data_IF_791856331115
#
_entry.id   IF_791856331115
#
_cell.length_a   1.000
_cell.length_b   1.000
_cell.length_c   1.000
_cell.angle_alpha   90.00
_cell.angle_beta   90.00
_cell.angle_gamma   90.00
#
_symmetry.space_group_name_H-M   'P 1'
#
loop_
_entity.id
_entity.type
_entity.pdbx_description
1 polymer ?
#
# COMPACT_ATOMS: atom_id res chain seq x y z
N UNK A 1 -23.00 -4.12 -12.63
CA UNK A 1 -22.95 -3.91 -11.10
C UNK A 1 -22.66 -3.14 -10.45
N UNK A 2 -22.59 -2.33 -9.77
CA UNK A 2 -22.04 -1.31 -9.32
C UNK A 2 -21.90 -2.25 -7.97
N UNK A 3 -21.05 -1.86 -7.33
CA UNK A 3 -21.24 -2.30 -5.40
C UNK A 3 -20.24 -1.30 -4.95
N UNK A 4 -20.91 -1.02 -3.60
CA UNK A 4 -20.60 -0.53 -2.33
C UNK A 4 -19.45 -0.62 -1.57
N UNK A 5 -18.27 0.10 -1.70
CA UNK A 5 -17.47 0.15 -1.16
C UNK A 5 -17.30 1.10 0.07
N UNK A 6 -17.46 0.40 1.26
CA UNK A 6 -17.08 1.02 2.71
C UNK A 6 -15.69 1.17 2.92
N UNK A 7 -15.25 3.11 2.54
CA UNK A 7 -14.02 3.85 2.63
C UNK A 7 -13.82 3.80 3.98
N UNK A 8 -14.53 3.88 5.14
CA UNK A 8 -14.44 4.28 6.61
C UNK A 8 -15.35 4.82 7.34
N UNK A 9 -14.84 4.46 8.59
CA UNK A 9 -15.73 3.88 9.97
C UNK A 9 -15.43 4.37 10.95
N UNK A 10 -16.15 5.84 11.30
CA UNK A 10 -15.64 7.13 12.46
C UNK A 10 -16.15 5.98 13.67
N UNK A 11 -16.99 4.62 13.94
CA UNK A 11 -17.08 4.72 15.50
C UNK A 11 -16.33 3.18 15.01
N UNK A 12 -15.71 2.93 14.35
CA UNK A 12 -14.79 1.22 14.53
C UNK A 12 -13.47 1.99 15.22
N UNK A 13 -13.19 1.55 16.64
CA UNK A 13 -11.77 1.64 17.35
C UNK A 13 -10.65 1.39 16.89
N UNK A 14 -10.75 0.96 15.83
CA UNK A 14 -9.40 -0.25 15.45
C UNK A 14 -9.13 0.99 14.17
N UNK A 15 -9.97 1.58 13.08
CA UNK A 15 -9.71 2.03 11.77
C UNK A 15 -9.01 3.76 12.74
N UNK A 16 -9.49 3.77 13.88
CA UNK A 16 -9.30 5.21 14.24
C UNK A 16 -8.04 5.24 14.93
N UNK A 17 -7.86 4.12 15.72
CA UNK A 17 -6.17 4.08 16.15
C UNK A 17 -5.37 3.84 15.07
N UNK A 18 -5.80 3.15 14.13
CA UNK A 18 -4.85 2.70 13.04
C UNK A 18 -4.44 3.87 12.38
N UNK A 19 -5.87 4.92 12.29
CA UNK A 19 -5.16 6.43 11.11
C UNK A 19 -4.61 7.25 11.85
N UNK A 20 -4.33 7.12 13.45
CA UNK A 20 -3.43 8.11 14.43
C UNK A 20 -2.37 7.93 13.93
N UNK A 21 -1.82 6.39 14.95
CA UNK A 21 -1.07 5.98 14.54
C UNK A 21 0.12 6.10 13.34
N UNK A 22 -0.89 5.83 11.51
CA UNK A 22 -0.40 5.85 10.86
C UNK A 22 0.35 7.83 10.53
N UNK A 23 -0.84 8.06 10.77
CA UNK A 23 -0.32 9.71 10.61
C UNK A 23 0.45 10.14 11.44
N UNK A 24 0.74 9.94 13.05
CA UNK A 24 1.72 10.47 14.16
C UNK A 24 3.20 9.72 13.31
N UNK A 25 3.48 8.81 13.03
CA UNK A 25 4.40 8.07 12.12
C UNK A 25 4.80 8.28 10.93
N UNK A 26 3.58 8.58 9.88
CA UNK A 26 3.91 9.28 8.70
C UNK A 26 4.05 11.15 9.35
N UNK A 27 5.24 11.52 9.51
CA UNK A 27 5.86 12.67 9.10
C UNK A 27 5.59 13.95 8.07
N UNK A 28 5.04 12.86 6.83
CA UNK A 28 4.48 13.52 5.39
C UNK A 28 3.12 13.57 5.41
N UNK A 29 2.37 15.22 5.46
CA UNK A 29 1.35 15.33 4.56
C UNK A 29 0.77 14.39 3.86
N UNK A 30 -0.20 13.15 4.33
CA UNK A 30 -1.24 12.63 3.06
C UNK A 30 -1.37 13.67 1.93
N UNK A 31 -0.84 13.16 0.82
CA UNK A 31 -1.38 14.36 -0.50
C UNK A 31 -2.94 14.21 -0.34
N UNK A 32 -3.87 15.54 -0.78
CA UNK A 32 -4.98 16.26 -0.45
C UNK A 32 -5.74 15.49 -1.79
N UNK A 33 -6.43 14.53 -1.46
CA UNK A 33 -7.34 14.05 -2.58
C UNK A 33 -8.33 13.64 -2.53
N UNK A 34 -9.38 13.21 -2.83
CA UNK A 34 -10.54 12.92 -2.50
C UNK A 34 -10.93 11.60 -1.40
N UNK A 35 -10.11 10.89 -0.73
CA UNK A 35 -10.39 10.00 0.09
C UNK A 35 -9.53 11.15 1.20
N UNK A 36 -8.40 11.52 1.43
CA UNK A 36 -8.68 12.45 2.70
C UNK A 36 -9.25 13.55 2.95
N UNK A 37 -9.91 14.01 1.78
CA UNK A 37 -11.47 14.45 2.01
C UNK A 37 -12.36 14.19 2.65
N UNK A 38 -12.79 12.98 2.40
CA UNK A 38 -13.87 11.75 2.61
C UNK A 38 -13.42 11.73 4.09
N UNK A 39 -12.26 11.20 4.57
CA UNK A 39 -11.75 11.11 5.69
C UNK A 39 -11.74 11.82 6.96
N UNK A 40 -11.04 13.33 6.32
CA UNK A 40 -11.61 14.25 7.27
C UNK A 40 -12.86 14.73 7.75
N UNK A 41 -14.08 14.39 6.30
CA UNK A 41 -15.35 14.31 6.66
C UNK A 41 -15.49 13.51 8.19
N UNK A 42 -15.26 12.27 8.05
CA UNK A 42 -15.61 11.47 8.73
C UNK A 42 -14.84 11.62 10.32
N UNK A 43 -13.96 11.83 10.19
CA UNK A 43 -13.26 12.60 11.65
C UNK A 43 -14.19 13.71 12.30
N UNK A 44 -14.58 14.58 11.48
CA UNK A 44 -15.11 15.78 11.94
C UNK A 44 -16.16 15.04 12.76
N UNK A 45 -16.96 14.36 12.39
CA UNK A 45 -17.90 13.15 13.11
C UNK A 45 -17.59 12.18 13.92
N UNK A 46 -16.65 11.95 14.01
CA UNK A 46 -16.28 11.08 15.02
C UNK A 46 -15.64 11.89 16.70
N UNK A 47 -16.31 11.10 17.44
CA UNK A 47 -16.10 11.41 19.08
C UNK A 47 -15.00 12.22 19.38
N UNK A 48 -14.01 12.56 20.40
CA UNK A 48 -12.66 12.71 20.98
C UNK A 48 -12.37 12.09 21.56
N UNK A 49 -12.25 10.77 21.49
CA UNK A 49 -12.04 9.66 22.58
C UNK A 49 -11.45 8.78 21.79
N UNK A 50 -9.33 8.65 21.89
CA UNK A 50 -8.84 7.60 21.17
C UNK A 50 -8.76 6.52 22.18
N UNK A 51 -8.94 4.93 21.27
CA UNK A 51 -9.04 4.21 21.94
C UNK A 51 -7.23 3.43 21.62
N UNK A 52 -6.88 3.15 22.60
CA UNK A 52 -5.58 2.74 22.67
C UNK A 52 -5.63 0.89 22.75
N UNK A 53 -5.06 0.30 21.46
CA UNK A 53 -5.83 -1.17 21.30
C UNK A 53 -4.28 -1.34 22.15
N UNK A 54 -4.51 -2.27 23.16
CA UNK A 54 -3.68 -3.72 23.70
C UNK A 54 -2.88 -3.79 22.82
N UNK A 55 -1.39 -3.77 22.93
CA UNK A 55 -0.13 -4.21 21.80
C UNK A 55 -0.15 -5.39 21.33
N UNK A 56 -0.81 -6.74 21.52
CA UNK A 56 -0.49 -7.91 20.60
C UNK A 56 -0.81 -7.64 19.00
N UNK A 57 -1.88 -6.75 18.41
CA UNK A 57 -2.79 -6.50 17.64
C UNK A 57 -2.44 -5.44 16.89
N UNK A 58 -1.65 -4.47 16.99
CA UNK A 58 -1.35 -3.15 16.58
C UNK A 58 -0.74 -3.42 15.37
N UNK A 59 0.09 -4.21 14.93
CA UNK A 59 0.35 -4.65 13.36
C UNK A 59 -0.21 -4.81 12.77
N UNK A 60 -1.28 -5.70 12.47
CA UNK A 60 -1.77 -6.31 11.59
C UNK A 60 -3.26 -5.25 11.33
N UNK A 61 -3.63 -4.55 12.60
CA UNK A 61 -4.50 -3.57 11.96
C UNK A 61 -3.74 -2.59 12.08
N UNK A 62 -3.16 -1.61 11.72
CA UNK A 62 -1.94 -0.95 11.16
C UNK A 62 -1.89 -1.42 9.22
N UNK A 63 -1.35 -2.56 8.87
CA UNK A 63 -1.52 -2.78 7.68
C UNK A 63 -2.73 -3.28 7.38
N UNK A 64 -3.96 -3.63 7.93
CA UNK A 64 -5.51 -4.14 7.09
C UNK A 64 -5.95 -2.26 6.85
N UNK A 65 -5.50 -1.27 7.71
CA UNK A 65 -6.34 -0.02 7.79
C UNK A 65 -5.54 0.44 6.20
N UNK A 66 -4.11 0.35 6.44
CA UNK A 66 -3.10 0.81 5.27
C UNK A 66 -3.67 0.11 3.54
N UNK A 67 -4.50 -0.92 4.04
CA UNK A 67 -4.95 -1.84 2.53
C UNK A 67 -6.32 -1.36 2.24
N UNK A 68 -6.71 -0.89 3.57
CA UNK A 68 -8.16 -0.54 3.05
C UNK A 68 -8.06 1.05 2.41
N UNK A 69 -6.77 1.96 3.08
CA UNK A 69 -7.01 2.90 1.94
C UNK A 69 -6.26 2.77 0.67
N UNK A 70 -5.35 2.03 0.20
CA UNK A 70 -4.85 1.58 -0.97
C UNK A 70 -6.29 0.94 -1.75
N UNK A 71 -6.95 0.54 -1.16
CA UNK A 71 -8.29 0.04 -1.93
C UNK A 71 -9.33 1.17 -2.33
N UNK A 72 -9.09 1.53 -1.66
CA UNK A 72 -10.54 3.15 -1.46
C UNK A 72 -9.50 4.25 -2.37
N UNK A 73 -8.66 4.32 -2.30
CA UNK A 73 -7.77 5.47 -3.23
C UNK A 73 -8.30 4.69 -4.67
N UNK A 74 -7.61 3.60 -4.80
CA UNK A 74 -7.99 2.98 -6.07
C UNK A 74 -9.96 3.05 -6.71
N UNK A 75 -10.25 2.99 -5.94
CA UNK A 75 -12.07 2.72 -6.17
C UNK A 75 -12.27 4.77 -6.47
N UNK A 76 -11.38 5.01 -5.69
CA UNK A 76 -11.99 6.79 -6.05
C UNK A 76 -11.07 7.16 -7.46
N UNK A 77 -10.03 6.28 -8.04
CA UNK A 77 -9.51 6.78 -8.70
C UNK A 77 -8.59 8.00 -8.62
N UNK A 78 -8.10 8.08 -7.56
CA UNK A 78 -6.70 8.56 -6.94
C UNK A 78 -5.59 8.41 -7.18
N UNK A 79 -4.42 8.45 -8.48
CA UNK A 79 -3.15 7.94 -8.02
C UNK A 79 -1.97 8.16 -7.22
N UNK A 80 -2.48 9.77 -7.12
CA UNK A 80 -1.40 10.25 -6.61
C UNK A 80 -1.63 9.39 -4.77
N UNK A 81 -3.18 9.89 -4.27
CA UNK A 81 -2.87 9.24 -3.13
C UNK A 81 -2.53 7.21 -3.15
N UNK A 82 -3.06 6.99 -4.20
CA UNK A 82 -2.44 5.15 -4.09
C UNK A 82 -1.37 4.80 -3.93
N UNK A 83 -0.24 6.13 -4.71
CA UNK A 83 1.23 5.78 -4.51
C UNK A 83 1.69 6.07 -2.98
N UNK A 84 1.07 7.60 -2.66
CA UNK A 84 1.23 7.47 -1.35
C UNK A 84 0.96 6.00 -0.14
N UNK A 85 -0.14 5.60 -0.32
CA UNK A 85 -0.67 4.78 0.51
C UNK A 85 -0.16 3.35 0.59
N UNK A 86 0.76 3.21 -0.67
CA UNK A 86 1.20 1.79 -1.26
C UNK A 86 3.16 2.17 -0.27
N UNK A 87 3.29 3.36 -1.06
CA UNK A 87 4.41 3.72 -0.17
C UNK A 87 4.93 3.63 1.44
N UNK A 88 3.76 3.91 2.27
CA UNK A 88 3.57 3.70 3.47
C UNK A 88 2.97 2.27 3.91
N UNK A 89 2.23 1.45 3.05
CA UNK A 89 2.23 0.08 3.35
C UNK A 89 3.61 -0.74 3.11
N UNK A 90 4.46 -0.43 2.63
CA UNK A 90 5.67 -1.06 2.36
C UNK A 90 6.73 -0.36 3.36
N UNK A 91 6.62 0.54 3.74
CA UNK A 91 7.75 1.05 4.88
C UNK A 91 7.16 0.30 5.87
N UNK A 92 6.14 0.39 6.94
CA UNK A 92 5.25 -0.50 7.43
C UNK A 92 5.24 -1.70 7.40
N UNK A 93 5.68 -2.31 6.19
CA UNK A 93 6.03 -4.11 6.13
C UNK A 93 7.72 -4.46 6.25
N UNK A 94 8.57 -3.01 5.91
CA UNK A 94 9.66 -3.19 6.23
C UNK A 94 10.23 -2.87 7.64
N UNK A 95 9.33 -2.17 8.35
CA UNK A 95 9.76 -2.29 9.57
C UNK A 95 9.35 -3.29 10.72
N UNK A 96 8.33 -3.30 10.25
CA UNK A 96 7.67 -5.18 10.77
C UNK A 96 8.44 -6.44 10.62
N UNK A 97 8.71 -7.23 11.73
CA UNK A 97 9.11 -8.46 11.87
C UNK A 97 8.38 -9.47 11.36
N UNK A 98 8.59 -10.83 10.25
CA UNK A 98 7.42 -11.27 9.96
C UNK A 98 6.57 -11.02 8.77
N UNK A 99 6.18 -9.88 7.97
CA UNK A 99 5.79 -9.55 7.01
C UNK A 99 6.39 -9.79 5.40
N UNK A 100 7.56 -10.44 5.78
CA UNK A 100 8.04 -10.96 3.74
C UNK A 100 6.93 -11.30 3.55
N UNK A 101 6.19 -12.25 3.58
CA UNK A 101 5.02 -12.76 2.99
C UNK A 101 4.31 -11.78 2.22
N UNK A 102 3.47 -10.89 2.87
CA UNK A 102 3.28 -10.26 2.29
C UNK A 102 3.79 -8.78 1.52
N UNK A 103 5.15 -8.68 1.48
CA UNK A 103 5.81 -7.95 0.84
C UNK A 103 5.45 -8.54 -0.84
N UNK A 104 6.72 -9.81 -0.51
CA UNK A 104 6.60 -10.71 -1.33
C UNK A 104 5.22 -10.84 -2.39
N UNK A 105 4.25 -10.31 -2.03
CA UNK A 105 2.67 -10.89 -2.87
C UNK A 105 2.61 -8.92 -3.65
N UNK A 106 2.91 -8.34 -2.90
CA UNK A 106 2.79 -6.71 -3.61
C UNK A 106 3.67 -6.69 -4.25
N UNK A 107 5.00 -7.10 -4.59
CA UNK A 107 6.34 -7.04 -5.63
C UNK A 107 5.69 -7.78 -6.50
N UNK A 108 5.30 -9.05 -6.35
CA UNK A 108 4.32 -9.95 -7.16
C UNK A 108 3.75 -9.62 -8.37
N UNK A 109 2.58 -9.49 -7.86
CA UNK A 109 1.48 -8.19 -8.60
C UNK A 109 1.54 -7.10 -9.26
N UNK A 110 3.21 -6.28 -8.41
CA UNK A 110 3.90 -5.37 -9.46
C UNK A 110 4.69 -5.78 -10.73
N UNK A 111 5.36 -6.88 -10.45
CA UNK A 111 5.53 -7.52 -11.33
C UNK A 111 5.42 -7.91 -12.08
N UNK A 112 4.25 -8.21 -12.12
CA UNK A 112 3.64 -9.68 -13.00
C UNK A 112 3.86 -11.23 -13.37
N UNK A 113 3.15 -11.47 -13.96
CA UNK A 113 4.28 -12.85 -14.28
C UNK A 113 4.95 -13.26 -15.30
N UNK A 114 6.02 -13.99 -14.61
CA UNK A 114 7.46 -14.03 -15.16
C UNK A 114 7.68 -15.01 -15.90
N UNK A 115 6.73 -16.13 -15.70
CA UNK A 115 7.13 -17.23 -16.72
C UNK A 115 5.99 -18.15 -17.01
N UNK A 116 4.72 -17.54 -17.40
CA UNK A 116 3.32 -18.38 -18.22
C UNK A 116 2.37 -17.20 -18.93
N UNK A 117 2.90 -17.62 -20.39
CA UNK A 117 2.11 -16.56 -21.32
C UNK A 117 0.76 -17.15 -21.16
N UNK A 118 -0.14 -17.88 -20.56
CA UNK A 118 -1.19 -18.14 -20.23
C UNK A 118 -1.96 -17.00 -19.11
N UNK A 119 -1.11 -16.36 -18.55
CA UNK A 119 -1.49 -15.61 -17.43
C UNK A 119 -1.17 -13.96 -17.99
N UNK A 120 -0.49 -13.51 -18.81
CA UNK A 120 -0.31 -12.12 -19.71
C UNK A 120 -1.81 -11.25 -20.15
N UNK A 121 -2.65 -12.63 -20.01
CA UNK A 121 -4.24 -11.89 -20.02
C UNK A 121 -4.82 -11.18 -18.68
N UNK A 122 -4.91 -11.36 -18.08
CA UNK A 122 -5.63 -10.95 -16.76
C UNK A 122 -4.30 -9.78 -15.87
N UNK A 123 -3.23 -9.77 -16.07
CA UNK A 123 -2.49 -8.71 -15.57
C UNK A 123 -2.31 -7.54 -16.14
N UNK A 124 -2.79 -6.38 -15.62
CA UNK A 124 -3.03 -4.81 -16.56
C UNK A 124 -1.36 -4.21 -15.87
N UNK A 125 -0.44 -4.09 -16.72
CA UNK A 125 0.78 -3.47 -16.60
C UNK A 125 0.76 -1.87 -16.27
N UNK A 126 -0.79 -1.10 -16.32
CA UNK A 126 -0.86 0.09 -15.72
C UNK A 126 -2.42 -0.19 -14.73
N UNK A 127 -1.69 0.47 -13.08
CA UNK A 127 -2.65 0.77 -12.28
C UNK A 127 -2.63 2.68 -12.29
N UNK A 128 -3.98 2.98 -12.90
CA UNK A 128 -4.77 4.39 -12.86
C UNK A 128 -3.24 5.43 -13.67
N UNK A 129 -3.04 4.87 -14.26
CA UNK A 129 -2.37 6.03 -15.29
C UNK A 129 -1.01 5.68 -15.31
N UNK A 130 -0.73 4.88 -14.17
CA UNK A 130 0.55 4.85 -14.12
C UNK A 130 1.36 3.33 -13.84
N UNK A 131 2.07 3.04 -14.83
CA UNK A 131 3.42 1.73 -14.77
C UNK A 131 3.22 1.16 -13.55
N UNK A 132 2.95 -0.37 -13.85
CA UNK A 132 3.28 -1.11 -12.26
C UNK A 132 4.82 -1.33 -12.28
N UNK A 133 5.53 -1.42 -13.11
CA UNK A 133 6.73 -1.45 -13.21
C UNK A 133 7.57 -0.28 -12.65
N UNK A 134 7.35 1.06 -12.73
CA UNK A 134 7.55 2.46 -12.37
C UNK A 134 7.35 2.20 -10.86
N UNK A 135 6.37 2.11 -10.50
CA UNK A 135 6.04 1.79 -9.14
C UNK A 135 6.74 0.81 -8.28
N UNK A 136 7.11 -0.31 -8.80
CA UNK A 136 8.27 -1.58 -8.77
C UNK A 136 9.23 -0.91 -8.23
N UNK A 137 9.94 -0.07 -9.01
CA UNK A 137 11.29 1.10 -9.09
C UNK A 137 11.14 1.51 -8.02
N UNK A 138 10.10 2.47 -7.45
CA UNK A 138 9.83 3.34 -6.45
C UNK A 138 9.92 2.82 -5.20
N UNK A 139 9.32 1.50 -4.95
CA UNK A 139 9.44 0.64 -4.01
C UNK A 139 10.50 -0.51 -3.66
N UNK A 140 11.02 -0.77 -4.97
CA UNK A 140 12.62 -1.28 -4.68
C UNK A 140 13.39 0.15 -4.20
N UNK A 141 13.39 1.17 -4.60
CA UNK A 141 14.09 2.14 -3.92
C UNK A 141 14.14 2.27 -2.22
N UNK A 142 13.22 1.97 -1.59
CA UNK A 142 12.73 1.95 -0.56
C UNK A 142 13.21 0.87 0.27
N UNK A 143 12.96 -0.43 -0.08
CA UNK A 143 13.44 -1.75 0.11
C UNK A 143 15.00 -1.67 -0.06
N UNK A 144 15.79 -1.11 -0.66
CA UNK A 144 17.10 -0.78 -0.94
C UNK A 144 17.97 0.05 0.19
N UNK A 145 17.24 0.92 0.84
CA UNK A 145 17.61 1.50 2.27
C UNK A 145 18.18 0.24 3.27
N UNK A 146 17.36 -0.52 3.40
CA UNK A 146 17.22 -1.70 4.40
C UNK A 146 17.95 -2.36 4.20
N UNK A 147 19.02 -2.72 4.98
CA UNK A 147 20.04 -4.11 5.12
C UNK A 147 19.10 -5.57 4.96
N UNK A 148 18.25 -5.07 5.40
CA UNK A 148 18.14 -6.84 5.91
C UNK A 148 16.92 -7.04 4.35
N UNK A 149 16.80 -6.30 3.80
CA UNK A 149 15.85 -6.61 2.24
C UNK A 149 16.88 -6.30 1.03
N UNK A 150 18.59 -6.35 1.71
CA UNK A 150 18.88 -6.87 0.18
C UNK A 150 18.94 -8.00 -0.72
N UNK A 151 19.04 -8.73 -0.12
CA UNK A 151 18.58 -10.14 -0.96
C UNK A 151 17.35 -10.30 -1.67
N UNK A 152 16.55 -9.65 -1.12
CA UNK A 152 14.79 -9.48 -1.71
C UNK A 152 15.17 -8.59 -3.02
N UNK A 153 15.52 -7.21 -3.00
CA UNK A 153 16.24 -6.14 -3.15
C UNK A 153 16.66 -6.63 -4.77
N UNK A 154 17.95 -7.37 -4.54
CA UNK A 154 18.66 -8.08 -5.71
C UNK A 154 18.03 -8.69 -6.49
N UNK A 155 16.77 -9.98 -6.11
CA UNK A 155 16.10 -10.55 -7.03
C UNK A 155 15.04 -9.84 -7.43
N UNK A 156 13.93 -9.43 -6.97
CA UNK A 156 13.09 -8.44 -7.83
C UNK A 156 14.45 -7.58 -8.72
N UNK A 157 14.89 -6.96 -8.72
CA UNK A 157 15.79 -5.58 -9.12
C UNK A 157 16.59 -6.51 -10.57
N UNK A 158 16.48 -7.75 -10.49
CA UNK A 158 17.13 -8.66 -11.36
C UNK A 158 16.10 -9.21 -12.47
N UNK A 159 14.86 -9.41 -12.24
CA UNK A 159 13.44 -9.93 -12.45
C UNK A 159 13.20 -8.65 -13.29
N UNK A 160 13.03 -7.37 -12.70
CA UNK A 160 12.80 -6.32 -14.12
C UNK A 160 13.89 -5.93 -14.80
N UNK A 161 15.09 -5.79 -14.31
CA UNK A 161 16.39 -5.81 -15.31
C UNK A 161 15.77 -6.82 -16.79
N UNK A 162 15.28 -8.26 -16.21
CA UNK A 162 15.66 -9.18 -16.98
C UNK A 162 14.41 -8.84 -18.60
N UNK A 163 12.74 -8.37 -17.93
CA UNK A 163 11.59 -8.25 -18.28
C UNK A 163 12.13 -6.74 -19.11
N UNK A 164 12.55 -5.68 -18.61
CA UNK A 164 13.17 -4.29 -19.62
C UNK A 164 13.69 -5.20 -20.84
N UNK A 165 14.65 -5.98 -20.87
CA UNK A 165 15.93 -6.44 -21.83
C UNK A 165 14.78 -7.42 -23.33
N UNK A 166 13.70 -7.97 -22.32
CA UNK A 166 13.05 -8.71 -23.25
C UNK A 166 11.88 -8.01 -23.89
N UNK A 167 11.68 -6.61 -23.80
CA UNK A 167 10.79 -5.67 -24.30
C UNK A 167 11.68 -4.66 -25.14
N UNK A 168 12.46 -4.83 -25.38
CA UNK A 168 13.41 -4.34 -26.11
C UNK A 168 14.47 -4.72 -27.54
#
# INVERSE_FOLDING_TARGET
MGTWLLIGDSQDPIWRWSSFNVLSTSGNRVPRGPLSSLQEGLLRTAGNTLPNPRLPHSAPSVVSYLEQQLLASKALGSAQEYVYWLMALVSFLLTQDGLEKRLRLILDDLLGPSHTSASKSMWEPVILGIKKHKLLGDVLAVIGSHLRWQRLYLEYSEQLTTLKNQVN
#
